data_IF_569697730007
#
_entry.id   IF_569697730007
#
_cell.length_a   1.000
_cell.length_b   1.000
_cell.length_c   1.000
_cell.angle_alpha   90.00
_cell.angle_beta   90.00
_cell.angle_gamma   90.00
#
_symmetry.space_group_name_H-M   'P 1'
#
loop_
_entity.id
_entity.type
_entity.pdbx_description
1 polymer ?
#
# COMPACT_ATOMS: atom_id res chain seq x y z
N UNK A 1 -25.10 10.50 -10.11
CA UNK A 1 -23.97 11.30 -10.70
C UNK A 1 -24.49 12.58 -9.83
N UNK A 2 -23.81 13.45 -9.31
CA UNK A 2 -23.86 14.84 -9.51
C UNK A 2 -23.72 15.83 -10.49
N UNK A 3 -25.02 16.48 -10.43
CA UNK A 3 -25.11 16.92 -11.50
C UNK A 3 -24.63 18.12 -12.04
N UNK A 4 -24.12 18.14 -13.28
CA UNK A 4 -23.11 19.33 -13.82
C UNK A 4 -23.37 20.49 -13.27
N UNK A 5 -24.41 20.99 -13.51
CA UNK A 5 -24.83 22.38 -13.07
C UNK A 5 -24.36 22.42 -11.30
N UNK A 6 -24.60 21.47 -10.67
CA UNK A 6 -24.96 22.21 -9.40
C UNK A 6 -22.99 21.95 -8.89
N UNK A 7 -22.02 20.93 -9.87
CA UNK A 7 -20.21 21.14 -9.95
C UNK A 7 -20.12 22.58 -10.11
N UNK A 8 -20.61 22.83 -11.52
CA UNK A 8 -20.31 24.36 -11.81
C UNK A 8 -20.68 25.38 -10.63
N UNK A 9 -22.09 25.53 -10.85
CA UNK A 9 -22.58 26.20 -9.15
C UNK A 9 -21.11 26.34 -8.23
N UNK A 10 -21.10 25.21 -7.74
CA UNK A 10 -19.94 25.32 -6.61
C UNK A 10 -18.74 25.74 -7.01
N UNK A 11 -18.28 25.26 -8.36
CA UNK A 11 -16.88 25.77 -9.32
C UNK A 11 -17.07 27.52 -8.82
N UNK A 12 -18.04 27.91 -9.22
CA UNK A 12 -18.23 29.64 -9.83
C UNK A 12 -18.16 30.54 -8.30
N UNK A 13 -18.62 29.63 -7.02
CA UNK A 13 -19.01 30.21 -5.72
C UNK A 13 -17.91 29.86 -4.83
N UNK A 14 -17.06 29.18 -4.97
CA UNK A 14 -15.79 28.46 -4.12
C UNK A 14 -14.65 29.64 -4.66
N UNK A 15 -14.13 30.17 -4.35
CA UNK A 15 -12.83 31.26 -4.95
C UNK A 15 -11.50 30.07 -4.52
N UNK A 16 -10.77 29.74 -5.26
CA UNK A 16 -9.52 29.06 -4.78
C UNK A 16 -8.71 29.44 -4.10
N UNK A 17 -8.49 31.01 -4.36
CA UNK A 17 -7.61 31.87 -3.16
C UNK A 17 -8.14 31.70 -1.74
N UNK A 18 -9.30 31.81 -1.55
CA UNK A 18 -10.00 31.45 -0.25
C UNK A 18 -10.11 30.36 0.50
N UNK A 19 -10.03 29.33 -0.30
CA UNK A 19 -9.85 27.81 0.13
C UNK A 19 -8.61 27.06 0.14
N UNK A 20 -7.75 27.73 -0.65
CA UNK A 20 -5.97 27.45 -0.47
C UNK A 20 -5.56 28.45 1.21
N UNK A 21 -5.97 29.57 1.21
CA UNK A 21 -5.61 30.55 2.14
C UNK A 21 -5.83 29.86 3.38
N UNK A 22 -7.10 29.36 3.44
CA UNK A 22 -7.32 28.47 4.99
C UNK A 22 -5.95 27.21 5.03
N UNK A 23 -5.36 26.85 4.42
CA UNK A 23 -4.34 26.03 4.28
C UNK A 23 -3.14 26.48 4.44
N UNK A 24 -2.44 27.44 3.86
CA UNK A 24 -1.29 27.96 3.72
C UNK A 24 -1.31 29.42 3.60
N UNK A 25 -0.58 30.40 4.10
CA UNK A 25 -0.27 31.89 3.73
C UNK A 25 -0.12 31.76 2.18
N UNK A 26 -0.85 32.83 1.28
CA UNK A 26 -0.73 33.48 0.37
C UNK A 26 -0.36 34.55 0.50
N UNK A 27 0.70 35.06 -0.34
CA UNK A 27 1.19 36.51 -0.53
C UNK A 27 0.77 37.06 -1.75
N UNK A 28 0.45 38.00 -2.22
CA UNK A 28 -0.26 38.74 -2.98
C UNK A 28 0.98 39.28 -4.27
N UNK A 29 1.44 38.73 -5.42
CA UNK A 29 2.50 38.74 -5.93
C UNK A 29 2.09 39.01 -7.82
N UNK A 30 2.05 40.55 -7.80
CA UNK A 30 0.93 40.93 -9.27
C UNK A 30 -0.26 40.49 -9.21
N UNK A 31 -0.60 39.77 -10.29
CA UNK A 31 -2.04 39.42 -10.45
C UNK A 31 -2.33 38.22 -9.29
N UNK A 32 -1.68 37.39 -9.33
CA UNK A 32 -1.82 36.10 -8.64
C UNK A 32 -1.05 36.06 -7.21
N UNK A 33 -1.07 34.87 -6.22
CA UNK A 33 -0.56 34.88 -4.84
C UNK A 33 -0.21 33.83 -5.07
N UNK A 34 1.39 33.58 -4.15
CA UNK A 34 2.31 33.04 -4.10
C UNK A 34 1.91 31.89 -2.61
N UNK A 35 2.75 31.08 -2.41
CA UNK A 35 2.85 30.67 -0.97
C UNK A 35 3.68 29.07 -1.11
N UNK A 36 3.80 28.85 0.41
CA UNK A 36 4.51 27.31 0.34
C UNK A 36 3.72 26.47 0.24
N UNK A 37 4.38 25.24 -0.85
CA UNK A 37 3.80 24.25 -1.60
C UNK A 37 3.08 23.36 -0.27
N UNK A 38 2.02 23.09 -0.12
CA UNK A 38 1.46 22.11 1.20
C UNK A 38 1.86 20.47 0.76
N UNK A 39 2.21 20.03 -0.55
CA UNK A 39 2.13 18.91 -1.35
C UNK A 39 4.11 18.53 -1.21
N UNK A 40 4.83 19.10 -0.94
CA UNK A 40 6.53 18.71 -0.85
C UNK A 40 6.77 19.82 0.10
N UNK A 41 7.99 19.67 0.97
CA UNK A 41 8.68 20.17 1.80
C UNK A 41 9.62 21.62 0.82
N UNK A 42 9.91 22.45 1.63
CA UNK A 42 10.44 24.00 0.20
C UNK A 42 10.33 25.14 1.27
N UNK A 43 11.37 25.77 1.41
CA UNK A 43 11.77 27.19 1.78
C UNK A 43 11.54 28.22 1.31
N UNK A 44 11.08 28.19 -0.06
CA UNK A 44 11.33 29.44 -1.45
C UNK A 44 9.55 29.51 -1.78
N UNK A 45 8.55 30.07 -1.02
CA UNK A 45 7.55 30.22 -2.14
C UNK A 45 7.62 29.54 -3.38
N UNK A 46 6.85 28.66 -4.79
CA UNK A 46 6.90 28.44 -5.97
C UNK A 46 5.69 27.23 -5.98
N UNK A 47 4.68 27.71 -5.03
CA UNK A 47 3.05 27.67 -5.34
C UNK A 47 2.38 28.52 -5.68
N UNK A 48 2.07 28.68 -6.90
CA UNK A 48 1.32 30.08 -7.59
C UNK A 48 0.10 29.63 -7.82
N UNK A 49 -0.72 30.30 -7.20
CA UNK A 49 -2.19 30.43 -7.37
C UNK A 49 -3.03 31.94 -8.48
N UNK A 50 -3.24 31.16 -9.60
CA UNK A 50 -4.04 32.16 -10.57
C UNK A 50 -5.58 32.59 -9.73
N UNK A 51 -5.77 33.95 -9.57
CA UNK A 51 -7.45 33.93 -9.05
C UNK A 51 -8.16 34.30 -10.45
N UNK A 52 -7.97 34.65 -11.49
CA UNK A 52 -8.39 35.06 -12.57
C UNK A 52 -9.03 33.58 -13.49
N UNK A 53 -8.18 32.68 -13.34
CA UNK A 53 -8.52 31.64 -13.94
C UNK A 53 -8.95 30.35 -12.76
N UNK A 54 -9.03 30.29 -11.37
CA UNK A 54 -9.41 29.98 -10.24
C UNK A 54 -8.69 28.87 -10.59
N UNK A 55 -7.33 28.05 -10.23
CA UNK A 55 -6.17 27.47 -10.98
C UNK A 55 -5.15 27.49 -9.99
N UNK A 56 -4.63 26.66 -10.13
CA UNK A 56 -3.21 26.77 -9.14
C UNK A 56 -1.80 25.59 -9.74
N UNK A 57 -0.82 26.43 -9.64
CA UNK A 57 0.28 25.34 -10.15
C UNK A 57 1.64 25.92 -9.15
N UNK A 58 1.92 24.60 -8.87
CA UNK A 58 3.51 24.46 -8.05
C UNK A 58 4.76 24.38 -8.81
N UNK A 59 5.48 25.11 -9.31
CA UNK A 59 6.95 24.97 -9.69
C UNK A 59 7.41 24.43 -9.28
N UNK A 60 7.71 23.87 -8.15
CA UNK A 60 8.66 23.03 -7.33
C UNK A 60 8.51 21.63 -7.50
N UNK A 61 6.83 21.13 -7.52
CA UNK A 61 6.74 19.82 -7.12
C UNK A 61 5.46 19.71 -9.11
N UNK A 62 5.44 20.61 -9.23
CA UNK A 62 4.37 20.11 -10.73
C UNK A 62 2.95 20.17 -10.82
N UNK A 63 2.89 20.12 -9.38
CA UNK A 63 1.04 19.57 -9.21
C UNK A 63 0.61 21.06 -9.69
N UNK A 64 -0.87 20.88 -10.24
CA UNK A 64 -1.19 21.94 -10.56
C UNK A 64 -2.92 21.17 -10.63
N UNK A 65 -4.24 22.65 -10.93
CA UNK A 65 -5.21 22.12 -10.49
C UNK A 65 -6.25 23.54 -10.60
N UNK A 66 -7.66 22.46 -10.63
CA UNK A 66 -8.56 23.90 -9.71
C UNK A 66 -8.91 23.45 -8.47
N UNK A 67 -10.05 23.92 -7.84
CA UNK A 67 -10.03 24.21 -6.70
C UNK A 67 -10.69 22.42 -6.26
N UNK A 68 -11.31 21.96 -7.34
CA UNK A 68 -11.52 20.69 -6.48
C UNK A 68 -10.52 19.26 -6.29
N UNK A 69 -9.60 19.95 -7.10
CA UNK A 69 -8.48 19.11 -7.41
C UNK A 69 -7.23 19.48 -6.29
N UNK A 70 -6.91 20.85 -5.82
CA UNK A 70 -6.42 21.26 -4.58
C UNK A 70 -6.96 20.22 -3.35
N UNK A 71 -8.45 20.37 -3.23
CA UNK A 71 -9.24 20.01 -2.34
C UNK A 71 -8.86 18.02 -2.12
N UNK A 72 -9.07 17.11 -3.13
CA UNK A 72 -8.84 15.74 -3.83
C UNK A 72 -7.32 15.53 -2.83
N UNK A 73 -6.37 16.35 -3.32
CA UNK A 73 -4.98 16.00 -2.96
C UNK A 73 -5.03 16.36 -1.77
N UNK A 74 -5.27 17.51 -1.30
CA UNK A 74 -4.66 17.91 0.29
C UNK A 74 -5.68 17.42 1.33
N UNK A 75 -6.34 16.56 1.05
CA UNK A 75 -7.44 15.91 2.24
C UNK A 75 -7.23 14.82 2.06
N UNK A 76 -6.90 14.30 0.57
CA UNK A 76 -7.04 12.32 0.62
C UNK A 76 -8.22 11.94 -0.20
N UNK A 77 -9.19 12.76 -0.65
CA UNK A 77 -10.76 12.49 -0.40
C UNK A 77 -10.77 12.22 -2.14
N UNK A 78 -11.91 11.54 -3.03
CA UNK A 78 -12.16 11.29 -3.91
C UNK A 78 -12.94 12.58 -4.49
N UNK A 79 -13.41 12.82 -5.78
CA UNK A 79 -13.67 14.01 -6.39
C UNK A 79 -14.92 14.37 -5.96
N UNK A 80 -16.43 13.11 -5.34
CA UNK A 80 -17.35 13.30 -4.81
C UNK A 80 -17.33 13.80 -3.55
N UNK A 81 -16.61 13.62 -3.01
CA UNK A 81 -16.18 14.47 -1.49
C UNK A 81 -15.51 15.67 -1.49
N UNK A 82 -14.28 15.68 -2.63
CA UNK A 82 -14.45 17.13 -2.30
C UNK A 82 -15.88 18.57 -3.10
N UNK A 83 -16.42 17.35 -3.65
CA UNK A 83 -17.99 18.24 -4.15
C UNK A 83 -18.37 18.75 -3.33
N UNK A 84 -18.90 17.61 -2.23
CA UNK A 84 -19.76 18.09 -1.20
C UNK A 84 -19.09 19.03 -0.06
N UNK A 85 -17.60 19.09 0.15
CA UNK A 85 -16.83 19.67 1.44
C UNK A 85 -17.03 21.10 0.62
N UNK A 86 -16.73 21.23 -0.41
CA UNK A 86 -16.87 22.65 -1.12
C UNK A 86 -18.47 23.04 -0.99
N UNK A 87 -19.23 22.45 -1.42
CA UNK A 87 -20.69 22.47 -1.48
C UNK A 87 -20.94 23.13 -0.09
N UNK A 88 -20.38 22.18 1.16
CA UNK A 88 -20.89 22.93 2.06
C UNK A 88 -20.34 24.05 2.64
N UNK A 89 -19.03 24.29 1.79
CA UNK A 89 -18.33 25.87 2.34
C UNK A 89 -19.23 26.88 1.78
N UNK A 90 -19.47 26.80 0.45
CA UNK A 90 -20.36 27.62 -0.31
C UNK A 90 -22.28 28.01 -0.32
N UNK A 91 -22.49 27.02 0.58
CA UNK A 91 -23.59 26.98 0.87
C UNK A 91 -24.35 26.20 0.09
N UNK A 92 -24.20 25.22 -0.87
CA UNK A 92 -25.09 24.54 -2.11
C UNK A 92 -25.45 23.02 -1.29
N UNK A 93 -26.66 22.34 -1.03
CA UNK A 93 -26.07 21.49 -0.75
C UNK A 93 -26.31 20.12 -1.86
N UNK A 94 -25.50 19.71 -1.78
CA UNK A 94 -24.85 18.50 -2.17
C UNK A 94 -25.97 17.24 -2.02
N UNK A 95 -26.76 17.13 -2.56
CA UNK A 95 -27.78 15.92 -2.03
C UNK A 95 -26.68 14.74 -2.43
N UNK A 96 -26.56 13.53 -0.98
CA UNK A 96 -25.63 12.38 -0.95
C UNK A 96 -26.61 11.56 -2.27
N UNK A 97 -25.84 10.84 -3.26
CA UNK A 97 -26.55 10.40 -4.46
C UNK A 97 -26.22 8.69 -3.49
N UNK A 98 -28.08 8.47 -3.72
CA UNK A 98 -28.59 7.56 -3.04
C UNK A 98 -27.97 6.00 -3.10
N UNK A 99 -26.79 6.33 -4.02
CA UNK A 99 -25.88 5.25 -4.75
C UNK A 99 -24.25 5.80 -4.60
N UNK A 100 -23.85 5.31 -3.77
CA UNK A 100 -22.23 5.81 -4.22
C UNK A 100 -21.76 5.21 -5.35
N UNK A 101 -21.89 6.02 -6.53
CA UNK A 101 -21.09 5.31 -7.72
C UNK A 101 -19.69 4.53 -7.13
N UNK A 102 -19.71 3.49 -6.69
CA UNK A 102 -18.26 2.66 -6.21
C UNK A 102 -18.16 2.34 -7.85
N UNK A 103 -16.89 3.32 -7.70
CA UNK A 103 -15.90 2.88 -8.95
C UNK A 103 -16.57 1.29 -9.36
N UNK A 104 -16.53 1.23 -10.76
CA UNK A 104 -16.62 -0.20 -10.86
C UNK A 104 -15.97 -1.27 -10.14
N UNK A 105 -16.68 -2.20 -9.21
CA UNK A 105 -15.85 -2.63 -8.12
C UNK A 105 -15.01 -3.85 -9.29
N UNK A 106 -13.72 -3.42 -8.81
CA UNK A 106 -12.92 -4.17 -9.65
C UNK A 106 -13.23 -5.39 -9.39
N UNK A 107 -13.27 -6.69 -10.58
CA UNK A 107 -13.92 -7.70 -10.75
C UNK A 107 -13.62 -8.48 -9.85
N UNK A 108 -12.10 -7.92 -9.13
CA UNK A 108 -11.67 -8.73 -7.55
C UNK A 108 -11.74 -8.28 -6.44
N UNK A 109 -12.64 -7.59 -6.51
CA UNK A 109 -12.44 -6.87 -5.04
C UNK A 109 -13.09 -6.82 -3.80
N UNK A 110 -13.80 -8.76 -3.85
CA UNK A 110 -13.78 -8.97 -3.07
C UNK A 110 -12.46 -10.00 -2.53
N UNK A 111 -11.55 -10.17 -3.33
CA UNK A 111 -10.05 -10.73 -2.72
C UNK A 111 -9.46 -9.55 -1.86
N UNK A 112 -9.59 -8.68 -2.85
CA UNK A 112 -8.90 -7.28 -2.37
C UNK A 112 -9.01 -6.66 -0.66
N UNK A 113 -10.85 -7.31 -0.56
CA UNK A 113 -11.09 -6.57 0.95
C UNK A 113 -10.83 -8.07 1.43
N UNK A 114 -11.04 -9.63 1.17
CA UNK A 114 -10.63 -9.90 1.86
C UNK A 114 -9.27 -10.50 2.42
N UNK A 115 -8.19 -9.77 1.75
CA UNK A 115 -6.67 -9.88 2.15
C UNK A 115 -6.05 -8.71 3.06
N UNK A 116 -7.36 -8.05 2.78
CA UNK A 116 -6.66 -6.57 3.98
C UNK A 116 -7.26 -7.17 5.35
N UNK A 117 -8.63 -7.98 5.22
CA UNK A 117 -9.34 -7.86 6.62
C UNK A 117 -8.40 -9.23 7.24
N UNK A 118 -7.66 -10.43 6.31
CA UNK A 118 -7.07 -10.77 6.75
C UNK A 118 -5.79 -10.66 7.31
N UNK A 119 -5.02 -9.40 6.78
CA UNK A 119 -3.95 -8.60 7.49
C UNK A 119 -4.36 -7.91 8.53
N UNK A 120 -5.69 -7.56 8.97
CA UNK A 120 -6.15 -6.55 9.98
C UNK A 120 -6.24 -7.68 10.84
N UNK A 121 -7.00 -8.72 10.61
CA UNK A 121 -7.62 -10.18 11.71
C UNK A 121 -5.77 -10.49 12.20
N UNK A 122 -4.98 -10.62 11.19
CA UNK A 122 -3.27 -11.15 12.05
C UNK A 122 -2.82 -10.73 12.35
N UNK A 123 -2.53 -8.92 12.27
CA UNK A 123 -1.98 -8.17 12.95
C UNK A 123 -2.81 -7.45 14.54
N UNK A 124 -4.04 -8.05 14.35
CA UNK A 124 -4.50 -7.74 15.78
C UNK A 124 -4.31 -8.51 16.73
N UNK A 125 -4.43 -10.27 16.10
CA UNK A 125 -3.86 -11.09 17.09
C UNK A 125 -2.29 -11.34 17.37
N UNK A 126 -1.22 -10.77 16.71
CA UNK A 126 -0.50 -10.67 17.17
C UNK A 126 -0.11 -9.87 18.45
N UNK A 127 -0.82 -8.36 18.06
CA UNK A 127 -0.17 -7.42 18.65
C UNK A 127 -1.54 -6.89 20.18
N UNK A 128 -2.72 -7.61 20.08
CA UNK A 128 -3.61 -7.18 21.20
C UNK A 128 -3.57 -8.62 21.73
N UNK A 129 -3.59 -9.64 21.21
CA UNK A 129 -3.69 -11.06 22.32
C UNK A 129 -2.63 -11.47 23.12
N UNK A 130 -3.49 -12.56 24.47
CA UNK A 130 -2.31 -13.24 24.81
C UNK A 130 -1.78 -14.01 23.97
N UNK A 131 -2.17 -14.86 23.29
CA UNK A 131 -1.48 -15.56 22.16
C UNK A 131 -0.47 -15.14 21.45
N UNK A 132 -0.92 -13.46 20.97
CA UNK A 132 0.46 -12.43 19.95
C UNK A 132 1.70 -12.69 20.85
N UNK A 133 1.13 -13.09 22.46
CA UNK A 133 3.11 -12.32 23.52
C UNK A 133 3.92 -13.22 22.94
N UNK A 134 4.13 -14.45 22.84
CA UNK A 134 5.55 -15.02 22.81
C UNK A 134 5.50 -14.93 21.37
N UNK A 135 4.90 -14.99 20.06
CA UNK A 135 5.34 -14.46 18.73
C UNK A 135 6.20 -12.84 18.71
N UNK A 136 5.20 -12.00 19.63
CA UNK A 136 6.10 -10.76 19.74
C UNK A 136 7.38 -10.54 20.19
N UNK A 137 7.52 -11.19 21.49
CA UNK A 137 8.60 -11.53 22.41
C UNK A 137 9.68 -12.35 21.38
N UNK A 138 9.16 -13.19 20.51
CA UNK A 138 10.50 -13.77 19.67
C UNK A 138 10.86 -12.54 18.30
N UNK A 139 10.01 -11.82 18.34
CA UNK A 139 9.78 -10.68 17.15
C UNK A 139 10.83 -9.33 17.67
N UNK A 140 10.35 -9.47 19.31
CA UNK A 140 11.95 -8.25 19.81
C UNK A 140 12.96 -8.93 20.16
N UNK A 141 13.49 -9.81 20.33
CA UNK A 141 14.61 -10.72 20.53
C UNK A 141 15.47 -10.87 18.98
N UNK A 142 14.52 -10.56 18.26
CA UNK A 142 14.86 -10.22 16.66
C UNK A 142 15.26 -8.55 16.11
N UNK A 143 15.23 -8.13 17.48
CA UNK A 143 15.32 -6.57 17.30
C UNK A 143 14.42 -5.98 16.03
N UNK A 144 13.23 -6.43 16.14
CA UNK A 144 12.20 -5.44 15.88
C UNK A 144 11.16 -5.27 16.99
N UNK A 145 10.49 -3.77 16.78
CA UNK A 145 10.30 -2.59 17.00
C UNK A 145 8.46 -2.85 17.14
N UNK A 146 7.49 -2.15 17.79
CA UNK A 146 6.14 -2.13 17.70
C UNK A 146 6.16 -1.16 16.53
N UNK A 147 6.94 -0.14 16.37
CA UNK A 147 6.52 0.75 15.17
C UNK A 147 6.54 -0.10 13.65
N UNK A 148 7.85 -1.08 14.02
CA UNK A 148 8.56 -1.90 12.75
C UNK A 148 7.43 -2.94 12.26
N UNK A 149 6.50 -3.55 13.70
CA UNK A 149 5.35 -4.28 13.14
C UNK A 149 4.60 -3.53 12.50
N UNK A 150 4.23 -2.58 13.14
CA UNK A 150 2.90 -1.34 12.44
C UNK A 150 3.03 -1.47 10.98
N UNK A 151 4.43 -0.70 10.99
CA UNK A 151 5.00 -0.38 9.65
C UNK A 151 4.95 -1.77 8.39
N UNK A 152 5.29 -2.52 8.71
CA UNK A 152 4.87 -3.94 7.81
C UNK A 152 3.43 -4.52 8.14
N UNK A 153 2.83 -4.20 8.75
CA UNK A 153 1.43 -4.88 8.96
C UNK A 153 1.78 -6.54 9.45
N UNK A 154 2.99 -6.33 10.10
CA UNK A 154 3.19 -8.30 10.29
C UNK A 154 2.15 -8.43 11.72
N UNK A 155 2.07 -9.99 11.27
CA UNK A 155 0.77 -10.65 12.43
C UNK A 155 1.27 -11.92 12.36
N UNK A 156 0.35 -12.64 13.63
CA UNK A 156 0.28 -13.87 13.52
C UNK A 156 -1.08 -14.95 13.42
N UNK A 157 -1.07 -15.86 12.41
CA UNK A 157 -1.83 -16.58 12.01
C UNK A 157 -2.04 -17.70 12.89
N UNK A 158 -3.11 -17.77 14.08
CA UNK A 158 -3.14 -18.65 15.18
C UNK A 158 -2.84 -19.98 15.04
N UNK A 159 -2.74 -21.10 15.87
CA UNK A 159 -2.55 -22.50 15.26
C UNK A 159 -3.25 -23.16 14.67
N UNK A 160 -4.96 -22.73 15.20
CA UNK A 160 -6.12 -23.72 14.51
C UNK A 160 -5.94 -23.61 13.00
N UNK A 161 -6.56 -24.44 12.93
CA UNK A 161 -6.58 -24.66 10.95
C UNK A 161 -7.85 -24.04 10.59
N UNK A 162 -8.26 -23.39 10.89
CA UNK A 162 -9.64 -22.78 10.65
C UNK A 162 -10.48 -21.20 11.14
N UNK A 163 -9.54 -20.76 11.84
CA UNK A 163 -9.71 -19.40 12.90
C UNK A 163 -10.21 -18.28 11.66
N UNK A 164 -9.43 -18.15 11.03
CA UNK A 164 -9.29 -16.79 9.72
C UNK A 164 -10.39 -17.34 9.01
N UNK A 165 -11.27 -18.43 8.91
CA UNK A 165 -12.28 -18.97 7.87
C UNK A 165 -13.68 -18.57 8.82
N UNK A 166 -13.29 -19.00 10.41
CA UNK A 166 -14.69 -18.33 11.13
C UNK A 166 -14.93 -16.75 10.81
N UNK A 167 -13.62 -16.68 11.04
CA UNK A 167 -13.84 -14.86 11.02
C UNK A 167 -14.60 -14.20 9.57
N UNK A 168 -14.36 -15.14 8.65
CA UNK A 168 -14.66 -14.18 7.55
C UNK A 168 -15.77 -15.09 6.18
N UNK A 169 -16.12 -16.25 6.33
CA UNK A 169 -16.79 -16.93 6.05
C UNK A 169 -18.52 -16.67 5.77
N UNK A 170 -18.90 -16.11 6.43
CA UNK A 170 -19.68 -14.89 6.48
C UNK A 170 -20.04 -13.60 5.50
N UNK A 171 -18.78 -13.37 5.61
CA UNK A 171 -18.80 -11.56 4.37
C UNK A 171 -18.65 -12.20 3.32
N UNK A 172 -18.01 -13.33 2.89
CA UNK A 172 -17.64 -13.82 1.66
C UNK A 172 -18.12 -15.01 0.83
N UNK A 173 -18.68 -14.81 -0.18
CA UNK A 173 -19.00 -16.46 -1.09
C UNK A 173 -17.63 -17.21 -1.44
N UNK A 174 -18.51 -18.46 -1.10
CA UNK A 174 -17.19 -19.67 -1.11
C UNK A 174 -16.18 -19.76 -2.37
N UNK A 175 -16.88 -19.65 -3.75
CA UNK A 175 -15.97 -19.18 -4.43
C UNK A 175 -14.95 -18.41 -4.21
N UNK A 176 -15.09 -17.06 -4.25
CA UNK A 176 -13.95 -15.65 -3.75
C UNK A 176 -13.32 -16.39 -2.68
N UNK A 177 -13.69 -17.30 -1.37
CA UNK A 177 -13.17 -17.79 -0.19
C UNK A 177 -11.98 -18.85 -1.30
N UNK A 178 -12.26 -19.79 -1.87
CA UNK A 178 -10.87 -20.32 -2.69
C UNK A 178 -9.95 -20.13 -3.33
N UNK A 179 -11.01 -19.01 -4.44
CA UNK A 179 -10.29 -17.96 -5.30
C UNK A 179 -8.95 -17.44 -4.53
N UNK A 180 -9.29 -16.91 -3.59
CA UNK A 180 -8.10 -16.13 -2.58
C UNK A 180 -6.99 -16.67 -2.30
N UNK A 181 -6.78 -17.97 -2.20
CA UNK A 181 -5.59 -18.36 -1.93
C UNK A 181 -5.35 -18.89 -0.66
N UNK A 182 -6.28 -17.75 0.62
CA UNK A 182 -6.72 -17.45 1.83
C UNK A 182 -6.73 -18.97 2.64
N UNK A 183 -7.69 -19.58 1.97
CA UNK A 183 -8.16 -20.99 2.25
C UNK A 183 -7.75 -22.22 1.11
N UNK A 184 -7.96 -23.42 1.48
CA UNK A 184 -8.38 -24.65 0.70
C UNK A 184 -9.23 -25.55 1.34
N UNK A 185 -9.63 -26.71 0.80
CA UNK A 185 -10.80 -27.51 1.17
C UNK A 185 -9.89 -28.78 1.18
N UNK A 186 -10.02 -29.68 2.89
CA UNK A 186 -9.45 -30.58 3.16
C UNK A 186 -9.72 -31.72 2.43
N UNK A 187 -9.42 -33.16 2.48
CA UNK A 187 -9.64 -34.09 1.49
C UNK A 187 -11.32 -34.23 2.50
N UNK A 188 -11.87 -33.98 3.91
CA UNK A 188 -13.23 -34.44 4.04
C UNK A 188 -14.14 -33.27 4.11
N UNK A 189 -13.86 -32.29 2.96
CA UNK A 189 -14.58 -31.03 2.04
C UNK A 189 -14.52 -29.94 3.18
N UNK A 190 -13.69 -29.74 4.18
CA UNK A 190 -13.85 -28.89 5.71
C UNK A 190 -12.76 -27.56 4.79
N UNK A 191 -13.15 -26.04 5.05
CA UNK A 191 -12.44 -25.04 4.48
C UNK A 191 -11.40 -25.45 5.53
N UNK A 192 -10.24 -24.72 5.11
CA UNK A 192 -9.07 -24.85 6.28
C UNK A 192 -8.65 -23.23 5.87
N UNK A 193 -7.54 -22.96 6.70
CA UNK A 193 -6.73 -22.24 6.30
C UNK A 193 -5.26 -22.33 5.96
N UNK A 194 -4.85 -21.55 4.65
CA UNK A 194 -3.38 -21.46 4.43
C UNK A 194 -2.66 -21.62 5.35
N UNK A 195 -2.33 -20.77 5.73
CA UNK A 195 -1.71 -20.39 6.61
C UNK A 195 -1.89 -20.43 8.83
N UNK A 196 -1.22 -21.27 9.25
CA UNK A 196 -1.72 -21.69 10.78
C UNK A 196 -0.12 -21.30 11.36
N UNK A 197 -0.33 -21.55 12.78
CA UNK A 197 1.47 -20.81 13.66
C UNK A 197 1.99 -20.08 13.42
N UNK A 198 1.91 -19.05 12.25
CA UNK A 198 3.11 -18.30 11.40
C UNK A 198 2.95 -16.89 11.83
N UNK A 199 3.97 -16.61 11.83
CA UNK A 199 4.09 -15.11 11.49
C UNK A 199 4.06 -14.78 10.12
N UNK A 200 3.24 -13.62 10.04
CA UNK A 200 2.60 -13.20 8.73
C UNK A 200 3.05 -11.52 8.29
N UNK A 201 3.83 -11.69 7.06
CA UNK A 201 4.41 -10.94 6.70
C UNK A 201 2.99 -10.89 5.26
N UNK A 202 2.63 -9.65 5.45
CA UNK A 202 1.63 -8.88 3.95
C UNK A 202 2.40 -8.81 2.76
N UNK A 203 1.79 -9.12 1.69
CA UNK A 203 2.52 -8.24 0.27
C UNK A 203 1.39 -7.37 -0.15
N UNK A 204 2.03 -6.07 -0.30
CA UNK A 204 1.27 -5.03 -1.07
C UNK A 204 1.64 -5.14 -2.96
N UNK A 205 0.40 -4.10 -3.34
CA UNK A 205 1.02 -4.45 -4.70
C UNK A 205 1.09 -2.40 -4.68
N UNK A 206 1.82 -1.68 -6.18
CA UNK A 206 1.98 -0.58 -5.99
C UNK A 206 1.02 0.35 -5.74
N UNK A 207 -0.44 0.19 -5.42
CA UNK A 207 -1.36 1.19 -5.07
C UNK A 207 -1.13 0.74 -3.17
N UNK A 208 -0.57 0.23 -2.43
CA UNK A 208 -0.60 -0.19 -1.26
C UNK A 208 -2.04 -1.39 -0.31
N UNK A 209 -2.44 -2.21 -1.43
CA UNK A 209 -3.77 -2.56 -1.21
C UNK A 209 -2.39 -4.56 -1.01
N UNK A 210 -3.34 -5.12 -0.01
CA UNK A 210 -2.59 -6.26 0.69
C UNK A 210 -3.27 -7.17 -0.91
N UNK A 211 -2.25 -7.98 -1.32
CA UNK A 211 -2.42 -9.42 -2.22
C UNK A 211 -2.24 -10.62 -2.08
N UNK A 212 -1.49 -10.94 -0.94
CA UNK A 212 -0.27 -11.95 -0.74
C UNK A 212 -0.33 -12.08 1.16
N UNK A 213 0.70 -13.14 1.21
CA UNK A 213 1.02 -12.85 2.27
C UNK A 213 2.36 -14.03 2.26
N UNK A 214 3.37 -13.99 3.33
CA UNK A 214 4.42 -14.76 3.68
C UNK A 214 4.09 -15.68 4.79
N UNK A 215 4.10 -16.47 4.67
CA UNK A 215 4.48 -16.99 6.76
C UNK A 215 5.19 -17.78 7.15
N UNK A 216 5.86 -17.69 7.97
CA UNK A 216 7.36 -18.01 8.24
C UNK A 216 6.57 -18.50 10.03
N UNK A 217 7.45 -19.80 10.02
CA UNK A 217 7.60 -20.44 11.37
C UNK A 217 8.38 -19.87 12.31
N UNK A 218 8.20 -20.20 13.57
CA UNK A 218 8.99 -18.93 14.69
C UNK A 218 9.09 -20.22 15.92
N UNK A 219 8.32 -21.14 15.96
CA UNK A 219 8.31 -22.01 16.92
C UNK A 219 9.55 -22.81 16.26
N UNK A 220 10.30 -23.77 16.97
CA UNK A 220 10.80 -25.05 16.84
C UNK A 220 10.08 -25.95 15.87
N UNK A 221 9.50 -26.76 15.06
CA UNK A 221 9.16 -27.65 14.63
C UNK A 221 9.54 -28.75 13.75
N UNK A 222 9.08 -29.81 13.75
CA UNK A 222 9.65 -31.39 13.01
C UNK A 222 10.20 -30.38 12.12
N UNK A 223 11.29 -31.46 11.51
CA UNK A 223 12.18 -31.17 10.46
C UNK A 223 11.98 -30.72 9.32
N UNK A 224 10.73 -30.86 8.83
CA UNK A 224 9.92 -31.39 7.66
C UNK A 224 9.52 -29.92 6.64
N UNK A 225 8.90 -29.30 7.95
CA UNK A 225 7.89 -28.11 7.62
C UNK A 225 8.99 -26.97 7.15
N UNK A 226 8.85 -26.32 5.99
CA UNK A 226 9.36 -25.19 5.24
C UNK A 226 9.09 -24.13 6.05
N UNK A 227 10.65 -23.22 6.22
CA UNK A 227 10.79 -22.39 6.84
C UNK A 227 9.71 -21.08 6.53
N UNK A 228 9.28 -20.57 5.16
CA UNK A 228 8.57 -20.02 4.51
C UNK A 228 7.82 -20.46 3.65
N UNK A 229 5.87 -20.38 4.20
CA UNK A 229 5.32 -20.51 3.29
C UNK A 229 4.82 -19.11 2.67
N UNK A 230 4.69 -19.26 1.28
CA UNK A 230 4.07 -17.96 0.29
C UNK A 230 2.77 -18.77 -0.35
N UNK A 231 1.96 -17.34 0.07
CA UNK A 231 0.45 -17.35 -0.75
C UNK A 231 0.88 -18.25 -2.17
N UNK A 232 -0.08 -18.66 -2.87
CA UNK A 232 0.10 -18.94 -4.24
C UNK A 232 -1.16 -17.80 -5.14
N UNK A 233 0.19 -17.70 -6.29
CA UNK A 233 -0.98 -16.95 -7.58
C UNK A 233 -2.43 -16.96 -7.52
N UNK A 234 -2.48 -15.87 -7.59
CA UNK A 234 -3.96 -15.54 -7.77
C UNK A 234 -4.54 -14.59 -8.70
N UNK A 235 -5.90 -14.21 -8.84
CA UNK A 235 -6.01 -12.90 -10.05
C UNK A 235 -5.64 -11.99 -9.63
N UNK A 236 -5.25 -11.55 -8.64
CA UNK A 236 -4.72 -10.04 -7.67
C UNK A 236 -3.25 -10.67 -7.54
N UNK A 237 -2.55 -11.77 -7.54
CA UNK A 237 -1.24 -11.50 -7.10
C UNK A 237 -0.99 -12.55 -8.22
N UNK A 238 0.67 -11.95 -8.83
CA UNK A 238 1.33 -12.70 -9.88
C UNK A 238 2.75 -12.80 -9.01
N UNK A 239 3.35 -13.77 -8.53
CA UNK A 239 4.58 -13.92 -7.93
C UNK A 239 5.68 -13.31 -9.16
N UNK A 240 5.82 -13.72 -10.57
CA UNK A 240 6.65 -13.07 -11.55
C UNK A 240 6.94 -11.72 -11.37
N UNK A 241 5.84 -10.91 -10.90
CA UNK A 241 5.72 -9.34 -11.33
C UNK A 241 5.91 -8.55 -9.32
N UNK A 242 5.53 -9.20 -8.57
CA UNK A 242 5.43 -8.59 -7.57
C UNK A 242 6.64 -8.45 -6.71
N UNK A 243 6.66 -7.55 -6.45
CA UNK A 243 8.08 -7.33 -5.15
C UNK A 243 7.59 -7.08 -3.92
N UNK A 244 8.29 -7.36 -2.49
CA UNK A 244 7.77 -7.23 -1.09
C UNK A 244 8.27 -5.63 -0.84
N UNK A 245 7.63 -4.59 -0.39
CA UNK A 245 7.70 -3.49 0.08
C UNK A 245 7.84 -2.35 -1.09
N UNK A 246 7.34 -2.72 -2.26
CA UNK A 246 7.55 -1.87 -3.28
C UNK A 246 6.79 -0.83 -3.67
N UNK A 247 5.40 -0.85 -2.78
CA UNK A 247 4.85 0.73 -2.79
C UNK A 247 5.11 1.38 -1.96
N UNK A 248 5.95 1.19 -1.02
CA UNK A 248 6.71 2.22 -0.27
C UNK A 248 8.43 2.61 -1.11
N UNK A 249 8.81 1.61 -1.56
CA UNK A 249 9.95 1.77 -2.45
C UNK A 249 9.68 3.03 -3.37
N UNK A 250 8.64 2.94 -3.90
CA UNK A 250 8.11 3.61 -4.92
C UNK A 250 8.17 5.20 -4.53
N UNK A 251 7.39 5.21 -3.21
CA UNK A 251 7.42 6.56 -2.73
C UNK A 251 8.41 7.62 -2.44
N UNK A 252 9.60 6.18 -1.99
CA UNK A 252 10.58 6.89 -1.43
C UNK A 252 11.58 7.08 -2.99
N UNK A 253 11.26 6.83 -3.98
CA UNK A 253 12.46 6.68 -5.06
C UNK A 253 12.09 7.86 -5.92
N UNK A 254 11.04 8.75 -5.48
CA UNK A 254 11.20 9.97 -5.95
C UNK A 254 11.90 10.53 -5.34
N UNK A 255 12.82 10.57 -4.24
CA UNK A 255 13.97 11.14 -3.05
C UNK A 255 15.58 10.63 -3.51
N UNK A 256 15.09 9.33 -4.02
CA UNK A 256 16.32 8.55 -3.81
C UNK A 256 16.38 8.31 -5.53
N UNK A 257 17.59 8.30 -6.34
CA UNK A 257 17.85 7.62 -7.58
C UNK A 257 17.95 6.06 -7.62
N UNK A 258 18.00 5.25 -6.36
CA UNK A 258 18.31 3.79 -6.22
C UNK A 258 17.50 3.06 -5.82
N UNK A 259 17.07 1.87 -5.70
CA UNK A 259 16.11 0.68 -5.64
C UNK A 259 17.58 -0.30 -4.65
N UNK A 260 17.27 -0.93 -3.90
CA UNK A 260 18.28 -2.19 -3.46
C UNK A 260 17.04 -3.43 -3.21
N UNK A 261 17.55 -4.52 -4.33
CA UNK A 261 17.18 -5.67 -4.36
C UNK A 261 17.80 -6.50 -3.31
N UNK A 262 16.93 -6.92 -2.55
CA UNK A 262 17.29 -7.50 -1.26
C UNK A 262 16.99 -8.79 -1.42
N UNK A 263 17.41 -9.92 -0.60
CA UNK A 263 17.25 -11.95 -1.21
C UNK A 263 15.85 -11.89 -0.74
N UNK A 264 15.43 -11.12 0.63
CA UNK A 264 14.45 -12.00 1.25
C UNK A 264 13.50 -10.45 2.35
N UNK A 265 12.52 -11.13 2.96
CA UNK A 265 12.08 -9.72 3.82
C UNK A 265 12.40 -9.57 4.98
N UNK A 266 13.05 -10.51 5.53
CA UNK A 266 13.72 -9.92 7.29
C UNK A 266 15.01 -8.73 6.56
N UNK A 267 15.54 -9.23 4.94
CA UNK A 267 16.89 -7.66 4.99
C UNK A 267 16.24 -6.67 4.76
N UNK A 268 14.81 -6.59 3.86
CA UNK A 268 14.29 -5.11 3.89
C UNK A 268 13.96 -4.80 4.98
N UNK A 269 13.33 -5.50 6.33
CA UNK A 269 12.93 -5.06 7.42
C UNK A 269 14.29 -4.53 7.78
N UNK A 270 15.24 -5.27 7.99
CA UNK A 270 16.80 -4.74 8.13
C UNK A 270 16.98 -3.04 7.58
N UNK A 271 17.03 -3.41 6.38
CA UNK A 271 17.30 -2.22 5.66
C UNK A 271 15.90 -0.99 5.91
N UNK A 272 15.18 -0.60 6.03
CA UNK A 272 13.94 0.02 6.75
C UNK A 272 14.63 0.79 7.81
N UNK A 273 15.14 -0.71 9.00
CA UNK A 273 15.27 0.03 9.75
C UNK A 273 16.85 0.63 10.45
N UNK A 274 17.91 0.70 9.15
CA UNK A 274 18.75 1.51 8.56
C UNK A 274 18.54 2.58 8.21
N UNK A 275 17.52 3.10 7.79
CA UNK A 275 17.33 4.33 7.23
C UNK A 275 16.88 4.07 5.42
N UNK A 276 16.97 2.55 4.94
CA UNK A 276 17.11 2.56 3.71
C UNK A 276 15.39 2.29 3.26
N UNK A 277 14.46 3.05 2.71
CA UNK A 277 13.07 3.05 2.52
C UNK A 277 12.93 2.17 0.95
N UNK A 278 14.03 2.38 -0.19
CA UNK A 278 13.98 2.12 -1.05
C UNK A 278 14.01 0.26 -1.20
N UNK A 279 14.33 -0.49 -0.27
CA UNK A 279 14.47 -1.41 -0.29
C UNK A 279 13.23 -2.78 -0.82
N UNK A 280 13.50 -3.90 -1.12
CA UNK A 280 12.58 -4.42 -2.29
C UNK A 280 13.02 -5.99 -2.26
N UNK A 281 12.33 -6.66 -2.23
CA UNK A 281 12.41 -8.66 -2.18
C UNK A 281 11.61 -9.04 -2.95
N UNK A 282 12.00 -10.16 -3.36
CA UNK A 282 11.52 -11.13 -4.27
C UNK A 282 10.49 -11.83 -3.23
N UNK A 283 9.70 -12.67 -3.72
CA UNK A 283 8.40 -13.64 -3.31
C UNK A 283 9.16 -14.67 -2.83
N UNK A 284 10.48 -15.10 -2.81
CA UNK A 284 11.31 -16.83 -2.81
C UNK A 284 10.89 -17.38 -3.69
N UNK A 285 11.15 -16.35 -5.07
CA UNK A 285 11.52 -16.57 -6.07
C UNK A 285 12.61 -16.42 -6.34
N UNK A 286 13.69 -16.03 -7.70
CA UNK A 286 14.58 -16.26 -8.43
C UNK A 286 14.15 -14.96 -8.86
N UNK A 287 14.67 -14.01 -9.34
CA UNK A 287 14.42 -12.98 -9.90
C UNK A 287 14.29 -13.09 -11.65
N UNK A 288 12.71 -12.36 -11.92
CA UNK A 288 11.99 -13.11 -13.19
C UNK A 288 12.20 -12.14 -14.10
N UNK A 289 11.78 -12.30 -15.47
CA UNK A 289 11.89 -10.97 -16.19
C UNK A 289 11.04 -10.03 -15.96
N UNK A 290 10.21 -10.40 -15.61
CA UNK A 290 8.85 -9.34 -15.30
C UNK A 290 8.99 -8.68 -14.08
N UNK A 291 9.88 -9.18 -13.26
CA UNK A 291 10.35 -8.18 -11.68
C UNK A 291 11.73 -7.01 -12.16
N UNK A 292 12.31 -7.72 -13.44
CA UNK A 292 13.50 -6.92 -13.85
C UNK A 292 12.48 -5.15 -14.80
N UNK A 293 11.96 -5.92 -15.54
CA UNK A 293 11.03 -5.12 -16.48
C UNK A 293 10.11 -3.98 -15.39
N UNK A 294 9.46 -4.32 -14.35
CA UNK A 294 8.60 -3.55 -13.43
C UNK A 294 9.95 -2.81 -12.62
N UNK A 295 11.36 -3.02 -11.99
CA UNK A 295 12.07 -2.24 -11.47
C UNK A 295 12.68 -1.06 -12.53
N UNK A 296 12.59 -1.55 -13.70
CA UNK A 296 13.31 -0.69 -14.46
C UNK A 296 13.02 0.69 -14.83
N UNK A 297 11.11 0.27 -15.23
CA UNK A 297 10.38 1.56 -14.67
C UNK A 297 10.01 2.68 -13.74
N UNK A 298 11.12 2.14 -12.49
CA UNK A 298 10.79 2.66 -11.43
C UNK A 298 12.36 3.57 -10.77
N UNK A 299 13.29 2.76 -11.11
CA UNK A 299 14.66 3.26 -10.92
C UNK A 299 15.89 3.00 -12.15
N UNK A 300 16.73 4.29 -12.10
CA UNK A 300 17.77 3.77 -13.58
C UNK A 300 19.11 3.56 -12.45
N UNK A 301 18.79 2.97 -11.32
CA UNK A 301 20.04 2.51 -10.64
C UNK A 301 19.47 1.44 -9.50
N UNK A 302 20.14 -0.16 -9.39
CA UNK A 302 19.15 -1.31 -9.08
C UNK A 302 20.88 -1.82 -8.31
N UNK A 303 20.28 -1.55 -7.23
CA UNK A 303 21.55 -2.61 -5.97
C UNK A 303 21.04 -3.53 -5.88
N UNK A 304 21.96 -4.56 -6.12
CA UNK A 304 21.56 -6.00 -5.71
C UNK A 304 22.67 -6.32 -4.57
N UNK A 305 21.76 -6.81 -3.15
CA UNK A 305 22.43 -7.12 -1.70
C UNK A 305 21.99 -8.33 -1.53
N UNK A 306 22.58 -8.90 -1.67
CA UNK A 306 22.21 -10.40 -1.64
C UNK A 306 23.18 -11.42 -0.71
N UNK A 307 23.03 -12.40 -0.04
CA UNK A 307 24.27 -13.65 0.54
C UNK A 307 25.04 -13.64 -0.20
N UNK A 308 26.30 -13.55 -0.15
CA UNK A 308 27.43 -14.21 -0.47
C UNK A 308 27.33 -15.54 -0.67
N UNK A 309 26.81 -16.66 -0.68
CA UNK A 309 26.84 -17.69 -0.73
C UNK A 309 26.40 -18.13 -2.21
N UNK A 310 26.73 -19.55 -2.50
CA UNK A 310 26.33 -20.05 -3.93
C UNK A 310 25.20 -19.53 -4.53
N UNK A 311 23.97 -19.62 -3.85
CA UNK A 311 22.74 -18.97 -4.74
C UNK A 311 23.06 -17.44 -4.64
N UNK A 312 23.35 -16.58 -3.56
CA UNK A 312 23.30 -15.54 -4.28
C UNK A 312 24.46 -15.02 -5.42
N UNK A 313 24.44 -15.91 -5.17
CA UNK A 313 25.85 -15.67 -6.51
C UNK A 313 24.96 -16.06 -8.02
N UNK A 314 24.83 -17.09 -8.15
CA UNK A 314 23.43 -17.02 -8.86
C UNK A 314 22.63 -15.92 -9.57
N UNK A 315 22.21 -15.44 -8.60
CA UNK A 315 21.25 -14.13 -8.84
C UNK A 315 21.90 -13.10 -9.13
N UNK A 316 22.92 -13.01 -9.17
CA UNK A 316 23.86 -11.75 -9.43
C UNK A 316 24.07 -12.40 -10.81
N UNK A 317 24.67 -13.95 -11.18
CA UNK A 317 24.65 -14.63 -12.84
C UNK A 317 23.17 -14.64 -13.39
N UNK A 318 23.04 -14.06 -13.21
CA UNK A 318 21.64 -13.86 -13.99
C UNK A 318 21.58 -12.98 -14.98
N UNK A 319 22.76 -13.07 -16.05
CA UNK A 319 22.91 -12.32 -17.05
C UNK A 319 21.50 -12.45 -17.81
N UNK A 320 20.67 -11.52 -18.06
CA UNK A 320 19.82 -11.08 -18.89
C UNK A 320 20.13 -11.61 -20.52
N UNK A 321 19.64 -12.76 -20.39
CA UNK A 321 20.10 -13.63 -21.92
C UNK A 321 19.03 -12.70 -22.83
N UNK A 322 20.22 -12.36 -23.96
CA UNK A 322 19.88 -11.13 -25.14
C UNK A 322 18.24 -11.79 -25.91
#
# INVERSE_FOLDING_TARGET
MVDKQVIEEIKNNANIVEVIGDVISLQKAGRNYLGLCPFHGEKTPSFNVVEDKQFYHCFGCGRSGDVFKFIEEYQGVPFIEAVQILGQRVGIEVEKPLYSEQKPASPHQALYDMHEDAAKFYHAILMTTTMGEEARNYLYQRGLTDEVLKHFWIGLAPPERNYLYQRLSDQYREEDLLDSGLFYLSDDNQFVDTFHNRIMFPLTNDQGKVIAFSGRIWQKTDSQTSKYKNSRSTAIFNKSYELYHMDRAKKSSGKVSEIYLMEGFMDVIAAYRAGIESAVASMGTALSREHVEHLKRLTKKLVLVYDGDKAGXXXXXXKPRH
#
